data_IF_107833193612
#
_entry.id   IF_107833193612
#
_cell.length_a   1.000
_cell.length_b   1.000
_cell.length_c   1.000
_cell.angle_alpha   90.00
_cell.angle_beta   90.00
_cell.angle_gamma   90.00
#
_symmetry.space_group_name_H-M   'P 1'
#
loop_
_entity.id
_entity.type
_entity.pdbx_description
1 polymer ?
#
# COMPACT_ATOMS: atom_id res chain seq x y z
N UNK A 1 66.93 -24.69 -33.32
CA UNK A 1 65.14 -25.23 -34.39
C UNK A 1 64.17 -25.26 -33.78
N UNK A 2 62.64 -25.26 -33.99
CA UNK A 2 61.43 -25.50 -32.68
C UNK A 2 60.82 -26.06 -33.71
N UNK A 3 60.47 -27.26 -32.65
CA UNK A 3 59.68 -28.74 -33.62
C UNK A 3 58.92 -28.35 -32.92
N UNK A 4 57.32 -28.68 -33.93
CA UNK A 4 55.92 -29.19 -33.64
C UNK A 4 55.72 -30.15 -33.65
N UNK A 5 55.58 -31.08 -32.37
CA UNK A 5 54.68 -32.62 -31.93
C UNK A 5 53.40 -32.51 -32.40
N UNK A 6 52.27 -33.37 -33.76
CA UNK A 6 51.24 -33.06 -33.78
C UNK A 6 50.59 -34.45 -33.63
N UNK A 7 49.77 -35.00 -33.13
CA UNK A 7 49.18 -36.58 -33.10
C UNK A 7 48.74 -36.84 -34.43
N UNK A 8 49.10 -38.01 -34.99
CA UNK A 8 48.60 -38.53 -36.37
C UNK A 8 47.21 -39.21 -36.29
N UNK A 9 46.46 -39.16 -35.22
CA UNK A 9 44.72 -39.49 -35.10
C UNK A 9 44.12 -37.96 -34.99
N UNK A 10 43.01 -37.84 -36.06
CA UNK A 10 42.60 -36.51 -35.51
C UNK A 10 41.89 -36.27 -34.42
N UNK A 11 41.85 -37.24 -33.76
CA UNK A 11 40.53 -36.91 -32.71
C UNK A 11 41.48 -35.87 -30.89
N UNK A 12 42.35 -35.60 -31.12
CA UNK A 12 42.31 -34.35 -30.02
C UNK A 12 43.15 -32.74 -30.90
N UNK A 13 41.94 -31.77 -31.33
CA UNK A 13 42.34 -30.80 -31.80
C UNK A 13 43.11 -29.88 -31.35
N UNK A 14 43.54 -30.12 -29.97
CA UNK A 14 43.91 -29.33 -29.03
C UNK A 14 45.10 -28.79 -28.21
N UNK A 15 45.94 -30.16 -28.82
CA UNK A 15 46.98 -30.29 -27.78
C UNK A 15 48.38 -30.34 -28.94
N UNK A 16 49.46 -29.02 -28.77
CA UNK A 16 50.91 -28.80 -29.51
C UNK A 16 51.61 -28.42 -28.21
N UNK A 17 52.56 -29.24 -28.08
CA UNK A 17 53.44 -29.47 -27.24
C UNK A 17 55.15 -28.40 -27.84
N UNK A 18 55.10 -27.37 -27.05
CA UNK A 18 56.59 -26.63 -27.86
C UNK A 18 57.94 -27.31 -27.22
N UNK A 19 58.94 -27.83 -27.87
CA UNK A 19 59.58 -28.55 -27.00
C UNK A 19 61.35 -28.00 -27.50
N UNK A 20 62.56 -28.11 -27.07
CA UNK A 20 63.52 -27.53 -27.81
C UNK A 20 64.02 -28.89 -28.58
N UNK A 21 65.20 -28.64 -29.60
CA UNK A 21 65.21 -29.84 -30.32
C UNK A 21 66.04 -31.19 -29.47
N UNK A 22 67.13 -30.22 -28.47
CA UNK A 22 67.86 -31.14 -27.65
C UNK A 22 67.24 -32.80 -27.42
N UNK A 23 65.72 -32.21 -27.11
CA UNK A 23 64.74 -32.84 -26.42
C UNK A 23 63.92 -33.97 -26.73
N UNK A 24 63.55 -33.91 -28.13
CA UNK A 24 62.91 -34.51 -29.19
C UNK A 24 63.83 -35.95 -29.60
N UNK A 25 63.40 -36.78 -29.43
CA UNK A 25 63.45 -38.51 -29.84
C UNK A 25 62.81 -38.32 -30.48
N UNK A 26 62.78 -38.94 -31.96
CA UNK A 26 61.90 -39.85 -32.77
C UNK A 26 61.45 -41.13 -32.30
N UNK A 27 59.95 -41.80 -31.80
CA UNK A 27 60.60 -42.96 -31.61
C UNK A 27 59.24 -43.66 -33.42
N UNK A 28 60.13 -44.40 -33.31
CA UNK A 28 59.57 -44.95 -35.09
C UNK A 28 58.58 -45.95 -34.98
N UNK A 29 57.82 -45.92 -34.02
CA UNK A 29 56.93 -46.79 -33.72
C UNK A 29 55.27 -45.81 -32.96
N UNK A 30 55.56 -44.46 -32.90
CA UNK A 30 54.61 -43.92 -31.82
C UNK A 30 53.91 -43.15 -33.09
N UNK A 31 52.64 -42.36 -32.26
CA UNK A 31 51.22 -41.82 -32.68
C UNK A 31 51.29 -40.24 -32.83
N UNK A 32 53.04 -39.83 -33.39
CA UNK A 32 53.23 -38.66 -33.49
C UNK A 32 54.14 -37.80 -34.56
N UNK A 33 53.75 -36.75 -34.98
CA UNK A 33 54.42 -36.47 -36.40
C UNK A 33 55.27 -35.09 -35.69
N UNK A 34 57.04 -35.30 -36.58
CA UNK A 34 57.69 -33.78 -35.57
C UNK A 34 57.50 -33.45 -37.00
N UNK A 35 57.29 -31.58 -37.10
CA UNK A 35 57.03 -31.35 -37.91
C UNK A 35 58.20 -29.94 -37.97
N UNK A 36 58.88 -29.36 -38.43
CA UNK A 36 59.72 -28.40 -38.96
C UNK A 36 59.08 -27.36 -39.58
N UNK A 37 58.94 -25.75 -39.17
CA UNK A 37 58.05 -24.80 -40.07
C UNK A 37 57.83 -24.36 -40.76
N UNK A 38 58.14 -25.11 -42.18
CA UNK A 38 57.50 -24.90 -43.45
C UNK A 38 56.36 -25.98 -43.72
N UNK A 39 56.34 -26.95 -43.71
CA UNK A 39 55.12 -27.94 -43.84
C UNK A 39 54.21 -28.52 -42.80
N UNK A 40 53.06 -27.46 -42.97
CA UNK A 40 51.86 -27.51 -41.95
C UNK A 40 50.71 -28.13 -43.02
N UNK A 41 49.73 -28.85 -42.41
CA UNK A 41 48.57 -28.81 -43.48
C UNK A 41 47.57 -27.64 -43.06
N UNK A 42 47.21 -27.71 -43.89
CA UNK A 42 45.90 -26.33 -44.24
C UNK A 42 45.15 -26.89 -42.87
N UNK A 43 44.10 -26.53 -42.27
CA UNK A 43 43.38 -26.20 -41.43
C UNK A 43 42.38 -26.15 -41.72
N UNK A 44 40.97 -27.43 -41.37
CA UNK A 44 39.94 -27.77 -41.81
C UNK A 44 39.00 -26.51 -41.55
N UNK A 45 38.36 -26.49 -42.70
CA UNK A 45 37.41 -25.06 -42.27
C UNK A 45 36.35 -25.76 -41.26
N UNK A 46 36.64 -24.67 -40.29
CA UNK A 46 35.74 -24.75 -39.48
C UNK A 46 33.62 -24.92 -39.49
N UNK A 47 33.16 -25.81 -39.16
CA UNK A 47 31.54 -25.47 -39.63
C UNK A 47 30.90 -24.65 -38.90
N UNK A 48 31.82 -23.72 -37.59
CA UNK A 48 30.75 -22.72 -36.82
C UNK A 48 30.69 -21.68 -37.46
N UNK A 49 30.79 -21.36 -38.67
CA UNK A 49 30.72 -19.65 -39.03
C UNK A 49 29.58 -19.28 -40.02
N UNK A 50 28.40 -20.31 -39.99
CA UNK A 50 27.22 -20.21 -40.96
C UNK A 50 26.32 -19.88 -39.97
N UNK A 51 26.22 -20.94 -38.71
CA UNK A 51 24.52 -20.97 -38.15
C UNK A 51 25.18 -19.48 -36.71
N UNK A 52 25.90 -18.55 -37.13
CA UNK A 52 25.72 -18.01 -35.82
C UNK A 52 25.08 -17.33 -35.93
N UNK A 53 24.50 -16.26 -37.24
CA UNK A 53 24.09 -15.57 -37.69
C UNK A 53 22.40 -15.20 -37.35
N UNK A 54 21.44 -16.04 -37.04
CA UNK A 54 20.28 -16.15 -36.76
C UNK A 54 20.23 -16.29 -34.93
N UNK A 55 21.34 -16.74 -34.47
CA UNK A 55 21.15 -16.66 -33.24
C UNK A 55 21.02 -15.06 -32.36
N UNK A 56 22.35 -14.22 -32.94
CA UNK A 56 22.81 -13.07 -32.92
C UNK A 56 21.25 -12.13 -32.95
N UNK A 57 20.90 -12.50 -34.00
CA UNK A 57 19.63 -11.93 -34.96
C UNK A 57 18.37 -11.60 -33.48
N UNK A 58 18.35 -13.36 -33.41
CA UNK A 58 17.20 -13.52 -32.34
C UNK A 58 17.33 -13.02 -30.89
N UNK A 59 18.59 -12.96 -30.40
CA UNK A 59 19.34 -12.33 -29.03
C UNK A 59 18.69 -11.12 -29.39
N UNK A 60 19.24 -10.28 -30.10
CA UNK A 60 19.04 -9.17 -30.45
C UNK A 60 17.37 -8.48 -30.18
N UNK A 61 16.83 -9.23 -31.04
CA UNK A 61 15.14 -8.85 -30.94
C UNK A 61 14.82 -8.96 -29.69
N UNK A 62 15.37 -10.20 -28.88
CA UNK A 62 14.47 -10.67 -27.55
C UNK A 62 15.22 -9.13 -26.00
N UNK A 63 16.64 -8.92 -26.23
CA UNK A 63 16.77 -7.51 -25.66
C UNK A 63 15.91 -6.64 -26.31
N UNK A 64 15.83 -5.96 -27.63
CA UNK A 64 15.10 -5.21 -27.36
C UNK A 64 13.45 -5.06 -27.07
N UNK A 65 12.67 -6.41 -27.21
CA UNK A 65 11.59 -6.78 -26.67
C UNK A 65 11.65 -6.88 -25.31
N UNK A 66 12.61 -6.69 -24.59
CA UNK A 66 12.68 -6.46 -23.11
C UNK A 66 12.48 -5.06 -22.59
N UNK A 67 13.79 -4.70 -23.08
CA UNK A 67 13.87 -3.04 -23.16
C UNK A 67 12.81 -2.13 -23.59
N UNK A 68 12.04 -2.50 -24.37
CA UNK A 68 11.09 -1.68 -25.11
C UNK A 68 9.63 -2.27 -23.91
N UNK A 69 9.28 -3.45 -23.63
CA UNK A 69 8.22 -4.19 -21.99
C UNK A 69 8.92 -3.54 -21.20
N UNK A 70 10.34 -3.19 -20.72
CA UNK A 70 10.68 -2.10 -19.68
C UNK A 70 10.22 -0.73 -19.26
N UNK A 71 10.29 -0.43 -20.96
CA UNK A 71 10.43 1.63 -20.98
C UNK A 71 8.56 1.67 -21.38
N UNK A 72 7.74 0.93 -21.46
CA UNK A 72 6.26 0.61 -21.45
C UNK A 72 5.56 0.55 -19.91
N UNK A 73 6.61 -0.45 -19.71
CA UNK A 73 6.17 -0.56 -18.28
C UNK A 73 6.35 0.23 -16.85
N UNK A 74 7.36 1.45 -17.41
CA UNK A 74 8.06 2.60 -16.38
C UNK A 74 7.15 3.67 -16.91
N UNK A 75 6.75 4.06 -18.43
CA UNK A 75 5.84 4.93 -18.73
C UNK A 75 4.29 5.01 -18.22
N UNK A 76 3.84 3.82 -18.51
CA UNK A 76 2.56 3.37 -17.53
C UNK A 76 2.41 3.52 -16.28
N UNK A 77 3.91 3.53 -15.78
CA UNK A 77 3.80 3.20 -13.96
C UNK A 77 4.44 4.98 -13.98
N UNK A 78 4.66 5.94 -14.86
CA UNK A 78 5.34 7.31 -14.25
C UNK A 78 4.37 7.78 -13.56
N UNK A 79 3.17 7.80 -13.54
CA UNK A 79 1.93 8.42 -12.35
C UNK A 79 2.24 7.90 -10.92
N UNK A 80 2.46 6.87 -10.62
CA UNK A 80 2.51 5.90 -9.70
C UNK A 80 3.32 6.95 -8.69
N UNK A 81 2.49 7.91 -7.85
CA UNK A 81 3.03 9.12 -6.47
C UNK A 81 3.02 7.68 -5.31
N UNK A 82 4.40 7.28 -5.03
CA UNK A 82 4.88 6.66 -4.24
C UNK A 82 5.25 7.42 -3.15
N UNK A 83 4.02 7.86 -2.26
CA UNK A 83 4.00 8.49 -0.90
C UNK A 83 5.21 7.41 0.00
N UNK A 84 6.24 8.37 -0.09
CA UNK A 84 7.21 7.61 1.07
C UNK A 84 6.75 8.37 2.93
N UNK A 85 5.58 8.07 3.35
CA UNK A 85 5.85 8.52 4.67
C UNK A 85 6.36 8.16 5.76
N UNK A 86 7.48 8.39 6.25
CA UNK A 86 8.77 8.55 6.85
C UNK A 86 8.54 8.94 8.58
N UNK A 87 7.88 7.75 9.26
CA UNK A 87 7.08 7.87 10.47
C UNK A 87 9.00 7.92 11.56
N UNK A 88 9.08 9.83 11.62
CA UNK A 88 10.08 10.32 12.27
C UNK A 88 9.99 9.35 13.64
N UNK A 89 10.94 8.93 14.41
CA UNK A 89 10.65 8.97 15.75
C UNK A 89 10.29 10.00 16.59
N UNK A 90 9.15 9.74 17.36
CA UNK A 90 8.77 10.95 18.36
C UNK A 90 9.46 11.72 18.67
N UNK A 91 9.64 12.80 18.24
CA UNK A 91 10.66 13.76 18.96
C UNK A 91 10.22 14.87 19.58
N UNK A 92 10.10 14.24 21.07
CA UNK A 92 9.60 15.52 22.37
C UNK A 92 10.21 16.95 21.93
N UNK A 93 8.76 17.29 21.51
CA UNK A 93 8.60 18.96 21.29
C UNK A 93 9.31 19.85 22.12
N UNK A 94 10.19 19.91 20.86
CA UNK A 94 11.84 20.97 21.24
C UNK A 94 11.15 22.15 21.55
N UNK A 95 10.09 22.84 21.90
CA UNK A 95 9.89 24.16 22.66
C UNK A 95 10.34 24.20 24.08
N UNK A 96 10.61 25.44 24.77
CA UNK A 96 10.83 25.55 25.81
C UNK A 96 9.32 24.31 26.71
N UNK A 97 9.99 24.09 27.35
CA UNK A 97 8.65 23.07 28.68
C UNK A 97 8.16 24.51 28.73
N UNK A 98 6.79 24.47 28.34
CA UNK A 98 5.64 25.27 28.69
C UNK A 98 5.22 25.54 30.12
N UNK A 99 6.15 26.56 30.69
CA UNK A 99 5.22 26.81 31.67
C UNK A 99 4.21 26.63 31.95
N UNK A 100 3.42 26.44 32.97
CA UNK A 100 2.32 26.15 33.30
C UNK A 100 1.42 27.30 32.55
N UNK A 101 1.68 27.97 31.99
CA UNK A 101 0.53 28.87 31.52
C UNK A 101 -0.37 28.33 30.36
N UNK A 102 -1.64 27.77 31.34
CA UNK A 102 -2.98 27.22 30.74
C UNK A 102 -3.20 26.58 29.50
N UNK A 103 -2.52 25.31 30.04
CA UNK A 103 -3.31 24.20 29.37
C UNK A 103 -4.36 24.61 28.33
N UNK A 104 -4.25 24.87 27.31
CA UNK A 104 -5.18 25.47 26.31
C UNK A 104 -6.15 24.36 26.76
N UNK A 105 -7.57 25.21 26.91
CA UNK A 105 -8.98 23.59 27.30
C UNK A 105 -9.17 23.34 26.15
N UNK A 106 -9.19 21.74 25.81
CA UNK A 106 -9.62 21.62 24.99
C UNK A 106 -11.06 21.26 24.55
N UNK A 107 -11.84 22.40 24.67
CA UNK A 107 -13.01 22.81 24.16
C UNK A 107 -13.66 21.62 22.95
N UNK A 108 -13.19 21.32 21.53
CA UNK A 108 -13.63 20.51 21.35
C UNK A 108 -13.04 19.33 20.97
N UNK A 109 -13.30 18.25 20.99
CA UNK A 109 -12.93 17.03 20.75
C UNK A 109 -13.98 16.38 19.35
N UNK A 110 -13.29 15.97 18.39
CA UNK A 110 -14.01 14.79 17.38
C UNK A 110 -13.44 13.86 17.49
N UNK A 111 -14.61 12.59 17.31
CA UNK A 111 -14.39 11.50 17.47
C UNK A 111 -15.36 10.37 16.27
N UNK A 112 -14.26 9.70 15.56
CA UNK A 112 -15.20 8.51 14.60
C UNK A 112 -15.25 7.52 15.03
N UNK A 113 -16.37 6.96 15.31
CA UNK A 113 -16.18 5.51 15.24
C UNK A 113 -17.42 5.13 14.46
N UNK A 114 -17.09 3.27 14.55
CA UNK A 114 -18.09 2.76 13.89
C UNK A 114 -19.49 2.20 14.53
N UNK A 115 -18.62 1.94 16.00
CA UNK A 115 -20.07 1.91 16.99
C UNK A 115 -20.36 3.14 17.78
N UNK A 116 -21.70 2.94 18.18
CA UNK A 116 -22.34 4.27 18.39
C UNK A 116 -23.29 4.06 19.30
N UNK A 117 -23.19 5.26 19.81
CA UNK A 117 -25.00 5.19 20.64
C UNK A 117 -25.33 6.66 20.76
N UNK A 118 -26.71 6.84 20.99
CA UNK A 118 -27.21 7.80 20.96
C UNK A 118 -28.50 8.12 22.02
N UNK A 119 -28.43 8.11 23.38
CA UNK A 119 -28.96 8.10 24.49
C UNK A 119 -30.39 8.54 24.14
N UNK A 120 -30.77 9.76 24.06
CA UNK A 120 -32.11 10.75 23.57
C UNK A 120 -32.81 10.25 22.56
N UNK A 121 -32.03 9.16 21.27
CA UNK A 121 -32.72 8.73 20.75
C UNK A 121 -33.07 6.80 21.26
N UNK A 122 -32.63 6.49 22.15
CA UNK A 122 -32.36 5.17 21.92
C UNK A 122 -31.67 4.05 20.93
N UNK A 123 -30.81 4.89 20.45
CA UNK A 123 -29.89 4.37 19.65
C UNK A 123 -29.16 3.73 20.24
N UNK A 124 -28.40 2.31 19.87
CA UNK A 124 -27.20 1.94 20.18
C UNK A 124 -26.57 0.58 19.11
N UNK A 125 -25.35 0.73 18.92
CA UNK A 125 -25.02 -0.67 17.89
C UNK A 125 -23.30 -0.39 18.38
N UNK A 126 -23.43 -1.68 18.98
CA UNK A 126 -22.37 -2.22 19.81
C UNK A 126 -22.18 -3.82 19.49
N UNK A 127 -20.45 -4.11 19.03
CA UNK A 127 -20.09 -5.58 18.62
C UNK A 127 -19.19 -5.96 19.63
N UNK A 128 -18.57 -4.88 20.77
CA UNK A 128 -17.95 -5.03 21.60
C UNK A 128 -17.74 -4.16 23.00
N UNK A 129 -16.18 -4.32 23.31
CA UNK A 129 -15.70 -3.30 24.35
C UNK A 129 -15.81 -1.57 23.84
N UNK A 130 -15.65 -1.12 22.54
CA UNK A 130 -15.55 -0.39 21.99
C UNK A 130 -17.00 0.72 22.30
N UNK A 131 -18.18 -0.07 22.16
CA UNK A 131 -19.46 0.89 22.52
C UNK A 131 -19.39 1.26 23.82
N UNK A 132 -18.67 0.44 24.81
CA UNK A 132 -18.75 0.49 26.23
C UNK A 132 -17.60 2.03 26.42
N UNK A 133 -16.83 1.83 25.93
CA UNK A 133 -15.65 3.33 26.01
C UNK A 133 -16.47 4.27 25.84
N UNK A 134 -17.12 4.39 24.21
CA UNK A 134 -18.02 5.42 24.30
C UNK A 134 -19.18 5.76 24.68
N UNK A 135 -20.09 5.04 25.49
CA UNK A 135 -20.88 5.00 26.76
C UNK A 135 -20.43 5.89 27.65
N UNK A 136 -19.31 5.39 27.96
CA UNK A 136 -18.54 5.98 29.06
C UNK A 136 -17.74 8.00 28.42
N UNK A 137 -17.09 7.60 27.50
CA UNK A 137 -17.50 9.14 27.11
C UNK A 137 -18.34 10.19 26.89
N UNK A 138 -19.19 9.51 26.33
CA UNK A 138 -20.51 10.56 26.25
C UNK A 138 -20.91 10.90 28.10
N UNK A 139 -20.72 10.42 29.23
CA UNK A 139 -21.30 10.77 30.25
C UNK A 139 -19.73 11.56 31.16
N UNK A 140 -18.58 11.37 30.86
CA UNK A 140 -17.31 11.43 31.77
C UNK A 140 -16.39 12.49 31.00
N UNK A 141 -16.95 12.70 29.80
CA UNK A 141 -16.14 14.07 28.47
C UNK A 141 -16.29 14.90 29.57
N UNK A 142 -15.29 15.99 29.72
CA UNK A 142 -15.04 17.52 30.36
C UNK A 142 -15.88 18.32 29.45
N UNK A 143 -16.71 19.23 30.43
CA UNK A 143 -17.30 20.20 29.65
C UNK A 143 -16.59 21.08 28.46
N UNK A 144 -17.44 20.93 27.34
CA UNK A 144 -16.43 21.32 25.89
C UNK A 144 -18.12 20.52 24.65
N UNK A 145 -17.50 20.69 23.74
CA UNK A 145 -17.90 20.16 22.72
C UNK A 145 -17.34 18.66 22.46
N UNK A 146 -18.35 17.83 21.98
CA UNK A 146 -18.00 16.51 21.29
C UNK A 146 -18.96 15.86 20.41
N UNK A 147 -18.17 16.14 19.03
CA UNK A 147 -18.50 16.12 17.92
C UNK A 147 -17.95 14.01 17.71
N UNK A 148 -19.33 13.36 17.19
CA UNK A 148 -19.25 12.61 17.21
C UNK A 148 -19.43 11.67 15.66
N UNK A 149 -19.01 10.89 14.79
CA UNK A 149 -18.82 10.81 13.51
C UNK A 149 -19.35 9.16 13.20
N UNK A 150 -20.59 8.85 12.99
CA UNK A 150 -20.77 7.64 12.96
C UNK A 150 -21.38 7.39 10.95
N UNK A 151 -21.24 6.05 10.77
CA UNK A 151 -22.42 5.47 9.79
C UNK A 151 -23.51 5.46 10.27
N UNK A 152 -24.53 5.91 9.67
CA UNK A 152 -25.73 5.13 9.26
C UNK A 152 -25.81 3.69 8.88
N UNK A 153 -26.59 3.09 9.35
CA UNK A 153 -26.80 1.26 9.46
C UNK A 153 -28.80 1.25 8.96
N UNK A 154 -28.80 0.18 7.87
CA UNK A 154 -30.08 0.30 7.70
C UNK A 154 -31.04 -0.30 8.40
N UNK A 155 -30.36 -0.85 9.62
CA UNK A 155 -31.66 -1.43 10.82
C UNK A 155 -31.80 -0.53 12.04
N UNK A 156 -31.61 0.59 11.43
CA UNK A 156 -31.46 1.30 12.62
C UNK A 156 -32.27 2.45 12.75
N UNK A 157 -33.22 2.63 13.57
CA UNK A 157 -34.11 4.07 13.00
C UNK A 157 -33.49 5.12 14.12
N UNK A 158 -33.17 6.52 13.49
CA UNK A 158 -31.78 7.40 14.05
C UNK A 158 -33.53 8.54 14.48
N UNK A 159 -34.21 8.22 14.19
CA UNK A 159 -35.34 9.41 14.63
C UNK A 159 -35.24 10.47 13.21
N UNK A 160 -36.19 11.91 13.48
CA UNK A 160 -36.00 12.65 12.59
C UNK A 160 -34.50 13.25 13.06
N UNK A 161 -33.80 13.58 12.06
CA UNK A 161 -32.45 14.01 11.76
C UNK A 161 -32.02 15.21 10.92
N UNK A 162 -31.35 16.03 10.94
CA UNK A 162 -31.68 17.22 10.28
C UNK A 162 -30.54 16.78 9.43
N UNK A 163 -30.48 17.42 8.09
CA UNK A 163 -29.63 17.30 6.58
C UNK A 163 -28.74 18.13 7.30
N UNK A 164 -26.92 18.01 7.08
CA UNK A 164 -26.29 18.84 7.59
C UNK A 164 -25.24 19.13 6.10
N UNK A 165 -25.47 18.33 5.32
CA UNK A 165 -24.63 18.52 4.35
C UNK A 165 -23.91 17.11 3.01
N UNK A 166 -24.02 17.53 2.05
CA UNK A 166 -23.92 16.27 1.21
C UNK A 166 -22.34 16.35 0.81
N UNK A 167 -21.54 15.65 0.67
CA UNK A 167 -20.29 14.83 0.09
C UNK A 167 -20.03 14.61 -1.04
N UNK A 168 -19.33 14.71 -2.15
CA UNK A 168 -19.23 14.22 -3.24
C UNK A 168 -17.85 13.35 -3.08
N UNK A 169 -17.70 12.30 -2.83
CA UNK A 169 -16.07 11.49 -2.53
C UNK A 169 -16.02 10.57 -3.52
N UNK A 170 -14.79 11.04 -3.91
CA UNK A 170 -14.47 9.37 -5.52
C UNK A 170 -13.30 8.48 -4.39
N UNK A 171 -14.14 7.34 -4.74
CA UNK A 171 -14.03 6.11 -4.33
C UNK A 171 -13.44 5.01 -5.93
N UNK A 172 -12.33 4.67 -6.02
CA UNK A 172 -12.11 3.36 -6.92
C UNK A 172 -12.81 4.23 -8.74
N UNK A 173 -12.56 5.50 -8.58
CA UNK A 173 -12.71 6.31 -9.93
C UNK A 173 -14.09 6.52 -9.52
N UNK A 174 -14.89 6.12 -9.46
CA UNK A 174 -16.59 6.78 -9.31
C UNK A 174 -17.08 8.02 -7.95
N UNK A 175 -17.95 8.64 -8.40
CA UNK A 175 -18.14 9.74 -7.65
C UNK A 175 -19.41 8.89 -6.79
N UNK A 176 -19.02 9.21 -5.10
CA UNK A 176 -20.04 8.65 -4.10
C UNK A 176 -21.06 9.97 -3.59
N UNK A 177 -22.07 10.29 -3.51
CA UNK A 177 -22.78 10.84 -2.46
C UNK A 177 -22.75 10.52 -1.40
N UNK A 178 -22.24 10.67 0.24
CA UNK A 178 -22.83 10.59 1.51
C UNK A 178 -23.32 12.09 1.71
N UNK A 179 -24.25 11.84 2.35
CA UNK A 179 -25.72 12.78 2.67
C UNK A 179 -25.00 12.54 4.71
N UNK A 180 -25.07 13.66 5.13
CA UNK A 180 -24.45 13.94 6.44
C UNK A 180 -26.10 14.41 7.14
N UNK A 181 -26.09 14.06 8.45
CA UNK A 181 -26.97 14.20 9.04
C UNK A 181 -26.60 14.46 10.44
N UNK A 182 -27.35 15.42 10.83
CA UNK A 182 -26.82 16.20 12.33
C UNK A 182 -28.06 15.82 13.72
N UNK A 183 -27.70 15.33 14.32
CA UNK A 183 -28.42 15.40 15.81
C UNK A 183 -27.53 16.31 16.83
N UNK A 184 -28.10 16.54 17.96
CA UNK A 184 -27.11 17.32 18.92
C UNK A 184 -28.29 17.02 20.15
N UNK A 185 -27.74 16.96 21.23
CA UNK A 185 -28.51 17.25 23.01
C UNK A 185 -27.13 17.64 23.47
N UNK A 186 -27.50 18.53 24.42
CA UNK A 186 -26.71 18.82 25.82
C UNK A 186 -26.70 18.35 26.87
N UNK A 187 -25.89 17.86 27.88
CA UNK A 187 -26.02 16.89 28.87
C UNK A 187 -24.95 17.42 29.85
N UNK A 188 -24.80 17.62 31.37
CA UNK A 188 -23.98 17.87 32.19
C UNK A 188 -22.44 18.93 31.58
N UNK A 189 -22.64 20.12 30.59
CA UNK A 189 -21.88 20.42 30.52
C UNK A 189 -21.21 20.35 29.15
N UNK A 190 -21.47 19.41 28.29
CA UNK A 190 -21.41 18.52 27.20
C UNK A 190 -22.14 18.51 26.18
N UNK A 191 -21.88 19.31 25.15
CA UNK A 191 -22.44 19.93 23.96
C UNK A 191 -22.24 18.46 23.27
N UNK A 192 -23.17 17.77 22.78
CA UNK A 192 -22.83 16.66 21.96
C UNK A 192 -23.37 16.17 20.58
N UNK A 193 -22.54 16.93 19.94
CA UNK A 193 -22.88 16.55 18.34
C UNK A 193 -22.63 15.50 17.48
N UNK A 194 -24.01 14.46 17.03
CA UNK A 194 -23.43 13.62 16.10
C UNK A 194 -23.61 13.63 14.68
N UNK A 195 -22.65 13.39 14.32
CA UNK A 195 -22.84 13.68 12.35
C UNK A 195 -23.13 12.07 11.86
N UNK A 196 -24.12 11.73 11.42
CA UNK A 196 -24.76 10.54 10.48
C UNK A 196 -24.53 10.56 9.23
N UNK A 197 -23.52 9.91 8.81
CA UNK A 197 -23.32 9.78 7.37
C UNK A 197 -23.84 8.65 6.69
N UNK A 198 -25.02 8.69 5.74
CA UNK A 198 -25.80 7.74 4.89
C UNK A 198 -25.37 7.79 3.70
N UNK A 199 -24.89 6.38 3.53
CA UNK A 199 -24.60 5.77 1.92
C UNK A 199 -24.90 4.53 1.92
N UNK A 200 -25.07 3.71 0.95
CA UNK A 200 -25.66 2.21 0.47
C UNK A 200 -24.64 1.64 1.45
N UNK A 201 -23.22 1.82 0.77
CA UNK A 201 -22.32 1.02 1.60
C UNK A 201 -22.27 0.73 3.35
N UNK A 202 -22.91 1.88 4.00
CA UNK A 202 -23.06 1.85 5.62
C UNK A 202 -24.80 1.18 5.84
N UNK A 203 -25.76 1.36 4.93
CA UNK A 203 -26.75 0.73 5.28
C UNK A 203 -26.68 -0.30 4.75
N UNK A 204 -25.91 -1.20 4.31
CA UNK A 204 -26.23 -2.63 3.88
C UNK A 204 -25.47 -2.98 4.97
N UNK A 205 -24.49 -2.39 5.92
CA UNK A 205 -24.56 -3.08 7.77
C UNK A 205 -25.42 -2.89 8.55
N UNK A 206 -25.50 -4.00 9.77
CA UNK A 206 -26.62 -4.00 10.20
C UNK A 206 -25.85 -3.56 12.13
N UNK A 207 -27.00 -3.35 12.88
CA UNK A 207 -25.99 -3.32 14.50
C UNK A 207 -25.72 -4.52 14.77
N UNK A 208 -26.11 -5.90 14.60
CA UNK A 208 -25.43 -6.97 14.85
C UNK A 208 -23.90 -7.35 14.06
N UNK A 209 -24.18 -6.94 12.82
CA UNK A 209 -22.12 -6.58 12.16
C UNK A 209 -22.36 -5.72 11.52
N UNK A 210 -21.69 -4.20 12.62
CA UNK A 210 -21.23 -3.13 12.13
C UNK A 210 -19.89 -3.29 11.23
N UNK A 211 -19.21 -4.01 11.48
CA UNK A 211 -17.83 -4.03 11.02
C UNK A 211 -17.89 -4.85 9.52
N UNK A 212 -17.27 -4.04 7.98
CA UNK A 212 -17.43 -5.01 7.11
C UNK A 212 -16.20 -5.74 6.87
N UNK A 213 -16.37 -6.69 6.74
CA UNK A 213 -15.13 -8.18 6.24
C UNK A 213 -15.27 -9.27 5.41
N UNK A 214 -14.51 -9.97 4.98
CA UNK A 214 -13.58 -9.64 5.25
C UNK A 214 -12.37 -8.79 4.38
N UNK A 215 -11.36 -8.25 5.07
CA UNK A 215 -10.62 -6.54 4.11
C UNK A 215 -9.96 -7.31 2.92
N UNK A 216 -9.74 -8.51 2.29
CA UNK A 216 -9.74 -8.59 1.07
C UNK A 216 -10.48 -8.36 0.17
N UNK A 217 -12.24 -8.31 0.64
CA UNK A 217 -12.88 -7.56 -0.71
C UNK A 217 -12.51 -6.23 -0.96
N UNK A 218 -12.55 -5.81 -2.38
CA UNK A 218 -12.93 -4.64 -2.49
C UNK A 218 -14.12 -3.94 -2.11
N UNK A 219 -15.23 -4.77 -2.25
CA UNK A 219 -16.16 -3.83 -1.21
C UNK A 219 -15.84 -3.21 0.22
N UNK A 220 -15.26 -3.62 1.22
CA UNK A 220 -14.78 -3.21 2.26
C UNK A 220 -13.72 -2.62 2.11
N UNK A 221 -12.45 -2.19 1.33
CA UNK A 221 -11.59 -1.49 1.03
C UNK A 221 -12.62 -0.03 0.14
N UNK A 222 -13.53 -0.33 -0.20
CA UNK A 222 -14.35 1.18 -0.80
C UNK A 222 -15.35 1.83 0.14
N UNK A 223 -15.92 0.39 1.45
CA UNK A 223 -16.42 1.19 2.63
C UNK A 223 -15.18 1.92 3.39
N UNK A 224 -14.14 1.64 3.81
CA UNK A 224 -13.52 2.20 4.39
C UNK A 224 -12.54 3.28 3.55
N UNK A 225 -12.13 3.37 2.29
CA UNK A 225 -12.34 4.93 1.86
C UNK A 225 -12.96 6.13 1.70
N UNK A 226 -14.38 5.24 1.60
CA UNK A 226 -15.39 6.30 1.74
C UNK A 226 -15.19 7.14 2.72
N UNK A 227 -15.78 5.90 3.80
CA UNK A 227 -15.35 6.39 5.57
C UNK A 227 -14.22 7.15 6.02
N UNK A 228 -12.94 6.83 5.90
CA UNK A 228 -12.09 7.92 5.70
C UNK A 228 -12.43 9.49 5.27
N UNK A 229 -12.16 9.41 3.66
CA UNK A 229 -12.54 10.76 3.13
C UNK A 229 -13.55 11.60 3.78
N UNK A 230 -14.97 10.87 4.32
CA UNK A 230 -16.01 11.59 4.91
C UNK A 230 -15.66 12.27 6.02
N UNK A 231 -15.14 11.48 6.90
CA UNK A 231 -14.60 11.93 8.28
C UNK A 231 -13.38 13.11 8.47
N UNK A 232 -12.90 12.86 6.92
CA UNK A 232 -11.56 13.71 6.89
C UNK A 232 -12.32 15.39 6.26
N UNK A 233 -13.01 15.30 5.33
CA UNK A 233 -14.02 16.38 5.14
C UNK A 233 -14.46 17.20 6.57
N UNK A 234 -15.23 16.39 7.91
CA UNK A 234 -15.70 16.69 8.54
C UNK A 234 -14.33 17.33 9.61
N UNK A 235 -13.30 16.67 9.29
CA UNK A 235 -12.03 16.94 9.96
C UNK A 235 -11.70 18.56 9.57
N UNK A 236 -11.17 18.82 8.16
CA UNK A 236 -11.33 19.82 7.82
C UNK A 236 -12.68 21.09 7.80
N UNK A 237 -13.62 20.81 8.25
CA UNK A 237 -14.77 21.56 8.08
C UNK A 237 -15.31 22.27 9.90
N UNK A 238 -14.72 21.60 10.63
CA UNK A 238 -14.83 21.47 11.88
C UNK A 238 -13.65 21.74 13.02
N UNK A 239 -12.58 22.10 12.49
CA UNK A 239 -11.79 21.94 12.73
C UNK A 239 -11.63 22.02 14.50
N UNK A 240 -11.33 20.61 14.89
CA UNK A 240 -11.40 20.54 16.37
C UNK A 240 -10.15 20.60 16.70
N UNK A 241 -9.86 20.73 17.89
CA UNK A 241 -8.26 20.67 18.78
C UNK A 241 -8.37 19.68 19.15
N UNK A 242 -9.08 18.48 19.25
CA UNK A 242 -8.26 16.88 19.31
C UNK A 242 -9.50 16.38 18.45
N UNK A 243 -8.51 15.44 17.44
CA UNK A 243 -9.13 14.63 17.05
C UNK A 243 -9.20 13.08 17.29
N UNK A 244 -9.84 12.48 18.37
CA UNK A 244 -9.87 11.33 19.09
C UNK A 244 -10.13 9.81 17.80
N UNK A 245 -9.03 9.28 17.31
CA UNK A 245 -9.55 8.28 16.81
C UNK A 245 -9.69 6.92 17.49
N UNK A 246 -10.58 6.48 17.02
CA UNK A 246 -11.17 4.80 18.15
C UNK A 246 -10.67 4.07 17.19
N UNK A 247 -9.65 3.08 16.87
CA UNK A 247 -8.67 2.05 16.56
C UNK A 247 -9.03 2.47 15.29
N UNK A 248 -8.54 1.38 14.06
CA UNK A 248 -7.63 1.59 12.37
C UNK A 248 -8.80 2.03 12.26
N UNK A 249 -9.90 1.92 11.94
CA UNK A 249 -10.86 2.16 11.31
C UNK A 249 -10.86 3.38 10.63
N UNK A 250 -10.82 4.78 11.51
CA UNK A 250 -11.01 5.99 10.91
C UNK A 250 -9.06 6.47 10.86
N UNK A 251 -8.11 5.86 11.02
CA UNK A 251 -7.01 6.19 10.90
C UNK A 251 -6.60 6.68 9.81
N UNK A 252 -7.26 6.90 8.57
CA UNK A 252 -6.90 7.35 7.18
C UNK A 252 -7.29 8.42 7.21
N UNK A 253 -8.44 8.99 8.18
CA UNK A 253 -8.80 10.27 7.39
C UNK A 253 -8.29 11.57 7.96
N UNK A 254 -6.87 11.15 8.73
CA UNK A 254 -5.85 12.50 8.41
C UNK A 254 -4.81 12.51 6.95
N UNK A 255 -4.85 11.68 6.59
CA UNK A 255 -4.34 11.56 5.34
C UNK A 255 -5.12 12.23 4.43
N UNK A 256 -6.44 12.44 4.51
CA UNK A 256 -7.25 13.40 3.20
C UNK A 256 -7.39 14.70 3.24
N UNK A 257 -6.90 15.12 4.77
CA UNK A 257 -7.42 16.17 5.31
C UNK A 257 -6.36 17.47 4.73
N UNK A 258 -7.02 18.72 3.47
CA UNK A 258 -6.20 18.90 2.67
C UNK A 258 -6.12 20.44 3.59
N UNK A 259 -5.29 21.13 3.36
CA UNK A 259 -5.34 22.76 4.06
C UNK A 259 -4.60 23.19 5.48
N UNK A 260 -5.64 21.83 6.58
CA UNK A 260 -4.37 21.90 7.51
C UNK A 260 -2.57 21.61 7.64
N UNK A 261 -2.59 22.22 8.49
CA UNK A 261 -0.46 21.59 8.30
C UNK A 261 -0.34 20.60 9.41
N UNK A 262 -1.52 20.36 10.40
CA UNK A 262 -1.26 19.43 11.24
C UNK A 262 -2.38 18.99 11.32
N UNK A 263 -3.07 17.86 12.22
CA UNK A 263 -4.18 17.52 12.66
C UNK A 263 -4.02 16.98 13.73
N UNK A 264 -3.98 17.48 15.02
CA UNK A 264 -3.78 17.27 16.33
C UNK A 264 -5.01 16.07 16.90
N UNK A 265 -3.77 14.49 16.88
CA UNK A 265 -4.56 13.18 17.01
C UNK A 265 -4.24 12.86 18.34
N UNK A 266 -5.17 12.15 18.97
CA UNK A 266 -4.95 10.45 19.55
C UNK A 266 -5.24 9.08 19.19
N UNK A 267 -4.91 8.17 18.82
CA UNK A 267 -4.94 7.37 18.59
C UNK A 267 -5.12 6.23 19.28
N UNK A 268 -6.68 5.93 20.11
CA UNK A 268 -6.76 4.67 21.01
C UNK A 268 -7.16 3.39 20.23
N UNK A 269 -6.38 2.37 20.72
CA UNK A 269 -6.52 0.85 20.19
C UNK A 269 -7.28 0.16 21.47
N UNK A 270 -8.40 -0.27 21.43
CA UNK A 270 -8.40 -1.36 22.15
C UNK A 270 -8.39 -2.46 22.15
N UNK A 271 -8.43 -2.72 21.07
CA UNK A 271 -7.53 -4.24 20.54
C UNK A 271 -6.46 -4.26 19.43
N UNK A 272 -5.41 -4.99 20.02
CA UNK A 272 -3.70 -4.81 19.40
C UNK A 272 -4.41 -5.84 18.22
N UNK A 273 -4.93 -6.68 18.03
CA UNK A 273 -5.16 -7.75 16.80
C UNK A 273 -5.76 -7.20 15.97
N UNK A 274 -6.97 -6.33 15.61
CA UNK A 274 -7.38 -5.82 14.58
C UNK A 274 -6.39 -4.32 14.44
N UNK A 275 -5.64 -4.70 13.29
CA UNK A 275 -4.53 -3.49 12.79
C UNK A 275 -5.50 -3.28 11.17
N UNK A 276 -6.42 -3.70 10.67
CA UNK A 276 -7.09 -3.36 9.59
C UNK A 276 -5.86 -3.66 8.41
N UNK A 277 -5.04 -4.51 8.41
CA UNK A 277 -4.31 -5.37 7.51
C UNK A 277 -4.84 -5.48 6.43
N UNK A 278 -4.51 -5.08 4.86
CA UNK A 278 -4.85 -5.47 4.10
C UNK A 278 -4.04 -6.24 3.28
N UNK A 279 -4.66 -7.39 3.06
CA UNK A 279 -3.55 -8.65 2.22
C UNK A 279 -3.80 -8.33 1.11
N UNK A 280 -2.74 -8.29 0.15
CA UNK A 280 -2.91 -8.10 -1.29
C UNK A 280 -3.29 -8.99 -2.31
N UNK A 281 -2.45 -10.15 -1.59
CA UNK A 281 -2.53 -11.46 -2.70
C UNK A 281 -4.13 -11.46 -3.09
N UNK A 282 -5.32 -11.81 -2.40
CA UNK A 282 -6.69 -11.87 -3.15
C UNK A 282 -6.86 -10.53 -3.77
N UNK A 283 -6.35 -9.17 -3.97
CA UNK A 283 -6.69 -8.52 -4.78
C UNK A 283 -5.75 -8.19 -6.46
N UNK A 284 -5.57 -9.04 -6.57
CA UNK A 284 -4.77 -9.25 -7.67
C UNK A 284 -5.12 -10.43 -9.03
N UNK A 285 -5.66 -9.95 -10.00
CA UNK A 285 -5.40 -11.06 -11.54
C UNK A 285 -4.29 -11.46 -11.93
N UNK A 286 -4.26 -12.57 -12.09
CA UNK A 286 -2.83 -13.33 -12.63
C UNK A 286 -1.25 -12.19 -13.07
N UNK A 287 -0.42 -12.83 -13.12
CA UNK A 287 1.13 -12.26 -13.41
C UNK A 287 1.69 -11.46 -13.27
N UNK A 288 1.25 -10.57 -13.08
CA UNK A 288 1.79 -9.02 -12.79
C UNK A 288 0.96 -8.68 -11.08
N UNK A 289 1.32 -9.77 -9.74
CA UNK A 289 0.51 -9.38 -8.65
C UNK A 289 0.50 -8.13 -7.84
N UNK A 290 1.74 -7.55 -7.28
CA UNK A 290 1.79 -6.79 -6.48
C UNK A 290 1.69 -5.07 -7.42
N UNK A 291 2.10 -4.97 -8.54
CA UNK A 291 1.64 -3.89 -8.86
C UNK A 291 0.44 -3.52 -9.39
N UNK A 292 -0.28 -4.31 -9.56
CA UNK A 292 -1.82 -4.44 -10.07
C UNK A 292 -2.38 -4.15 -9.09
N UNK A 293 -2.22 -4.59 -7.78
CA UNK A 293 -2.69 -4.63 -6.59
C UNK A 293 -2.25 -3.66 -5.59
N UNK A 294 -1.09 -2.96 -5.46
CA UNK A 294 -1.05 -1.70 -5.42
C UNK A 294 -1.78 -0.61 -6.68
N UNK A 295 -1.42 -0.29 -7.33
CA UNK A 295 -2.47 0.45 -7.87
C UNK A 295 -3.86 0.60 -7.91
N UNK A 296 -4.47 -0.80 -7.79
CA UNK A 296 -5.85 -0.92 -7.64
C UNK A 296 -6.14 -0.28 -5.86
N UNK A 297 -5.14 -0.73 -5.16
CA UNK A 297 -5.38 0.21 -3.58
C UNK A 297 -5.03 1.90 -4.04
N UNK A 298 -4.44 1.93 -4.32
CA UNK A 298 -4.24 3.62 -4.59
C UNK A 298 -5.02 4.13 -5.54
N UNK A 299 -6.06 3.42 -6.36
CA UNK A 299 -7.02 4.13 -6.47
C UNK A 299 -8.93 4.21 -6.13
N UNK A 300 -8.66 3.10 -5.10
CA UNK A 300 -9.85 2.64 -4.04
C UNK A 300 -9.83 3.60 -2.95
N UNK A 301 -8.54 3.97 -2.42
CA UNK A 301 -8.35 4.77 -1.07
C UNK A 301 -7.94 6.17 -2.14
N UNK A 302 -7.56 6.88 -2.87
CA UNK A 302 -6.81 7.68 -3.66
C UNK A 302 -5.59 8.16 -2.92
N UNK A 303 -4.62 7.53 -2.32
CA UNK A 303 -3.13 7.47 -2.06
C UNK A 303 -2.40 7.32 -2.88
#
# INVERSE_FOLDING_TARGET
ESFLLVPKQEALPHVAVFLPASDAVADDGGEWLVCSGTQLPPLPKSPCEEERDWQWWLMLILTCLWVVMGALALLRNWRCHVHLCVVREATAPSGPASTAETRASCKHVLCAAIEHTIPERGVKVSAGGLGKVLDQMLREHPPGELSLVHPMFGDVNYGDVEEYKRLNIIVDGKEHEVVVYMAESTCNGIKRVWYLLQHDLFSERTKQAPYPSPMTKLRVLRYFSLWNQAVAVLLTDLRPDLYHCMDYHAALAPLYVQGLKQVPMMLVLHNAEYMGVIETDPISDRLWQTASALRRLSLVFNL
#
